data_IF_347760842047
#
_entry.id   IF_347760842047
#
_cell.length_a   1.000
_cell.length_b   1.000
_cell.length_c   1.000
_cell.angle_alpha   90.00
_cell.angle_beta   90.00
_cell.angle_gamma   90.00
#
_symmetry.space_group_name_H-M   'P 1'
#
loop_
_entity.id
_entity.type
_entity.pdbx_description
1 polymer ?
#
# COMPACT_ATOMS: atom_id res chain seq x y z
N UNK A 1 -20.63 34.05 -38.96
CA UNK A 1 -20.39 33.91 -37.79
C UNK A 1 -21.04 32.68 -37.21
N UNK A 2 -20.52 31.76 -36.14
CA UNK A 2 -20.89 30.78 -35.38
C UNK A 2 -20.39 29.26 -36.32
N UNK A 3 -19.35 28.96 -36.09
CA UNK A 3 -18.71 27.79 -34.83
C UNK A 3 -19.66 26.50 -35.68
N UNK A 4 -19.16 25.69 -35.65
CA UNK A 4 -18.92 23.85 -35.46
C UNK A 4 -17.94 23.65 -34.87
N UNK A 5 -18.00 23.11 -33.72
CA UNK A 5 -17.41 22.76 -33.02
C UNK A 5 -16.66 21.11 -33.69
N UNK A 6 -15.47 21.31 -33.49
CA UNK A 6 -14.99 20.38 -33.95
C UNK A 6 -14.21 19.48 -32.78
N UNK A 7 -14.67 18.39 -32.83
CA UNK A 7 -14.44 17.03 -31.96
C UNK A 7 -12.77 16.62 -32.49
N UNK A 8 -11.93 16.50 -32.08
CA UNK A 8 -11.45 15.90 -31.93
C UNK A 8 -10.87 14.26 -31.73
N UNK A 9 -11.10 13.19 -33.05
CA UNK A 9 -11.35 11.73 -32.63
C UNK A 9 -9.65 11.59 -31.71
N UNK A 10 -10.02 10.67 -30.81
CA UNK A 10 -8.73 9.96 -30.35
C UNK A 10 -8.27 9.06 -30.54
N UNK A 11 -7.43 8.58 -31.02
CA UNK A 11 -6.71 7.53 -31.69
C UNK A 11 -6.60 6.81 -30.33
N UNK A 12 -6.89 5.70 -30.28
CA UNK A 12 -6.46 4.50 -29.65
C UNK A 12 -5.65 3.48 -30.43
N UNK A 13 -4.28 3.71 -29.92
CA UNK A 13 -3.01 3.43 -30.69
C UNK A 13 -2.79 2.58 -29.40
N UNK A 14 -2.40 1.24 -29.99
CA UNK A 14 -1.42 0.46 -28.87
C UNK A 14 -1.83 -0.16 -27.68
N UNK A 15 -2.60 -1.29 -27.77
CA UNK A 15 -2.87 -2.24 -26.25
C UNK A 15 -1.45 -2.75 -26.27
N UNK A 16 -0.76 -2.48 -25.41
CA UNK A 16 0.87 -3.05 -24.66
C UNK A 16 -0.17 -3.35 -23.77
N UNK A 17 -0.27 -4.79 -23.63
CA UNK A 17 -0.70 -5.28 -22.51
C UNK A 17 0.44 -5.37 -21.52
N UNK A 18 1.10 -4.29 -20.26
CA UNK A 18 2.43 -4.21 -19.16
C UNK A 18 1.67 -4.82 -17.95
N UNK A 19 1.68 -5.88 -17.87
CA UNK A 19 1.46 -6.40 -16.60
C UNK A 19 1.84 -5.84 -15.81
N UNK A 20 1.53 -4.59 -15.16
CA UNK A 20 2.14 -3.51 -14.17
C UNK A 20 1.38 -4.12 -12.90
N UNK A 21 2.09 -5.36 -12.90
CA UNK A 21 2.42 -5.54 -11.07
C UNK A 21 2.90 -3.84 -10.73
N UNK A 22 2.21 -3.39 -9.27
CA UNK A 22 2.66 -2.35 -9.00
C UNK A 22 4.00 -2.64 -8.70
N UNK A 23 5.00 -1.55 -9.35
CA UNK A 23 6.52 -1.90 -8.73
C UNK A 23 6.70 -1.48 -7.95
N UNK A 24 6.96 -2.37 -6.36
CA UNK A 24 7.95 -1.76 -5.16
C UNK A 24 9.27 -1.36 -5.95
N UNK A 25 9.71 -0.21 -6.43
CA UNK A 25 10.77 0.71 -6.99
C UNK A 25 11.14 1.08 -5.43
N UNK A 26 11.36 -0.42 -4.99
CA UNK A 26 12.75 -0.10 -3.72
C UNK A 26 13.97 0.55 -4.35
N UNK A 27 14.48 1.69 -4.49
CA UNK A 27 16.15 2.28 -4.78
C UNK A 27 16.91 1.56 -3.99
N UNK A 28 16.97 0.12 -4.40
CA UNK A 28 18.57 -0.26 -4.08
C UNK A 28 19.55 0.67 -4.72
N UNK A 29 19.98 0.92 -4.28
CA UNK A 29 21.27 2.10 -4.86
C UNK A 29 21.62 2.90 -3.53
N UNK A 30 22.01 3.66 -2.90
CA UNK A 30 22.53 5.09 -2.93
C UNK A 30 22.57 5.08 -0.90
N UNK A 31 23.23 6.01 -0.39
CA UNK A 31 23.09 6.06 0.75
C UNK A 31 21.67 7.58 1.23
N UNK A 32 20.41 6.95 1.10
CA UNK A 32 19.49 7.61 0.96
C UNK A 32 18.76 7.11 2.44
N UNK A 33 17.76 7.50 2.94
CA UNK A 33 17.05 7.68 4.14
C UNK A 33 16.41 5.96 4.12
N UNK A 34 16.88 5.60 5.03
CA UNK A 34 16.24 3.84 5.46
C UNK A 34 14.85 3.81 5.34
N UNK A 35 14.28 3.11 4.41
CA UNK A 35 12.91 2.95 4.90
C UNK A 35 12.44 2.02 5.91
N UNK A 36 11.75 3.17 6.49
CA UNK A 36 11.00 2.81 7.80
C UNK A 36 9.56 2.12 7.75
N UNK A 37 9.52 0.68 8.35
CA UNK A 37 8.26 0.15 8.26
C UNK A 37 7.74 -0.78 9.61
N UNK A 38 6.36 -0.23 9.68
CA UNK A 38 5.93 -1.26 10.69
C UNK A 38 5.51 -2.52 10.66
N UNK A 39 5.71 -2.82 11.55
CA UNK A 39 5.27 -4.20 11.36
C UNK A 39 4.16 -4.93 12.82
N UNK A 40 3.75 -3.82 13.65
CA UNK A 40 3.62 -3.99 15.34
C UNK A 40 1.85 -4.88 15.01
N UNK A 41 0.92 -4.95 14.08
CA UNK A 41 -0.22 -5.66 14.03
C UNK A 41 -0.06 -7.24 12.89
N UNK A 42 0.91 -7.34 12.83
CA UNK A 42 1.39 -9.15 12.02
C UNK A 42 1.33 -9.90 14.11
N UNK A 43 0.76 -9.33 14.54
CA UNK A 43 1.41 -10.28 15.77
C UNK A 43 2.40 -11.97 16.02
N UNK A 44 2.15 -12.51 16.28
CA UNK A 44 3.04 -13.60 16.33
C UNK A 44 2.72 -14.87 15.55
N UNK A 45 1.87 -14.63 14.24
CA UNK A 45 1.40 -16.03 13.58
C UNK A 45 2.40 -16.42 12.58
N UNK A 46 1.90 -17.66 11.95
CA UNK A 46 2.83 -17.79 10.79
C UNK A 46 2.95 -17.40 9.57
N UNK A 47 2.22 -16.27 9.61
CA UNK A 47 2.90 -14.91 8.08
C UNK A 47 3.31 -14.20 9.08
N UNK A 48 3.46 -13.66 10.38
CA UNK A 48 4.39 -12.62 10.24
C UNK A 48 6.13 -13.06 10.19
N UNK A 49 6.42 -14.40 9.89
CA UNK A 49 7.39 -14.58 9.56
C UNK A 49 7.92 -14.76 8.14
N UNK A 50 7.07 -14.82 7.34
CA UNK A 50 6.80 -14.68 5.89
C UNK A 50 6.66 -12.92 5.51
N UNK A 51 5.94 -12.36 6.60
CA UNK A 51 6.30 -10.54 5.79
C UNK A 51 7.69 -10.29 6.29
N UNK A 52 8.52 -10.50 7.55
CA UNK A 52 9.41 -10.21 8.01
C UNK A 52 10.59 -10.89 7.11
N UNK A 53 10.99 -12.01 7.07
CA UNK A 53 11.44 -12.44 5.84
C UNK A 53 11.52 -12.15 4.30
N UNK A 54 10.04 -11.49 3.65
CA UNK A 54 10.08 -10.60 2.64
C UNK A 54 10.58 -9.06 2.96
N UNK A 55 10.18 -8.72 3.83
CA UNK A 55 11.14 -7.63 4.28
C UNK A 55 12.96 -7.42 4.50
N UNK A 56 13.37 -9.15 4.68
CA UNK A 56 15.01 -8.78 5.01
C UNK A 56 15.55 -8.69 3.42
N UNK A 57 14.49 -9.68 3.15
CA UNK A 57 14.80 -9.65 1.10
C UNK A 57 15.16 -8.47 0.73
N UNK A 58 14.03 -7.32 0.84
CA UNK A 58 13.92 -6.05 0.38
C UNK A 58 15.47 -5.18 0.37
N UNK A 59 16.12 -5.46 1.00
CA UNK A 59 17.12 -4.58 1.64
C UNK A 59 17.31 -3.64 3.13
N UNK A 60 17.97 -2.98 3.03
CA UNK A 60 17.92 -1.99 4.24
C UNK A 60 16.79 -1.45 4.69
N UNK A 61 15.68 -2.17 5.76
CA UNK A 61 14.58 -1.54 6.29
C UNK A 61 14.84 -1.25 7.53
N UNK A 62 14.16 -0.14 8.09
CA UNK A 62 14.26 0.12 9.28
C UNK A 62 13.31 -0.72 10.04
N UNK A 63 12.89 -1.36 10.59
CA UNK A 63 11.65 -2.49 11.12
C UNK A 63 11.33 -1.40 12.79
N UNK A 64 10.05 -1.56 12.70
CA UNK A 64 9.53 -1.68 14.22
C UNK A 64 8.15 -2.08 14.39
N UNK A 65 8.18 -2.93 15.75
CA UNK A 65 6.97 -3.17 16.55
C UNK A 65 5.97 -2.21 17.28
N UNK A 66 6.58 -0.87 17.08
CA UNK A 66 6.09 0.09 17.97
C UNK A 66 4.76 0.35 16.89
N UNK A 67 3.28 -0.14 18.03
CA UNK A 67 2.38 0.09 17.61
C UNK A 67 1.85 1.73 17.50
N UNK A 68 2.33 2.54 18.36
CA UNK A 68 2.13 3.81 18.46
C UNK A 68 3.21 4.93 17.56
N UNK A 69 3.82 4.20 16.52
CA UNK A 69 4.70 5.29 15.37
C UNK A 69 3.76 5.04 13.99
N UNK A 70 3.44 6.46 13.58
CA UNK A 70 2.68 6.61 12.92
C UNK A 70 3.69 7.52 11.76
N UNK A 71 4.94 7.45 11.59
CA UNK A 71 6.06 8.06 11.01
C UNK A 71 6.29 7.28 9.84
N UNK A 72 6.28 6.04 10.02
CA UNK A 72 6.76 4.44 8.88
C UNK A 72 6.55 5.25 7.27
N UNK A 73 7.43 4.50 6.79
CA UNK A 73 7.32 4.74 5.25
C UNK A 73 5.82 3.75 4.67
N UNK A 74 6.11 2.19 5.49
CA UNK A 74 5.34 1.48 5.14
C UNK A 74 4.52 0.67 6.39
N UNK A 75 3.53 0.31 6.27
CA UNK A 75 2.62 -0.24 7.10
C UNK A 75 1.87 -1.67 7.18
N UNK A 76 2.44 -3.01 7.70
CA UNK A 76 1.57 -4.09 7.80
C UNK A 76 0.43 -4.16 8.42
N UNK A 77 -0.69 -3.58 8.47
CA UNK A 77 -2.13 -3.85 9.19
C UNK A 77 -2.42 -4.99 8.83
N UNK A 78 -3.26 -5.45 10.01
CA UNK A 78 -3.73 -6.76 9.95
C UNK A 78 -4.80 -6.39 10.74
N UNK A 79 -6.09 -5.77 10.38
CA UNK A 79 -7.28 -5.37 10.77
C UNK A 79 -8.22 -6.37 11.65
N UNK A 80 -8.70 -5.90 13.00
CA UNK A 80 -9.55 -6.78 13.89
C UNK A 80 -11.09 -6.46 13.31
N UNK A 81 -11.32 -5.33 12.72
CA UNK A 81 -12.17 -4.62 12.62
C UNK A 81 -12.54 -4.04 11.25
N UNK A 82 -13.65 -3.05 10.58
CA UNK A 82 -13.06 -2.40 9.34
C UNK A 82 -13.11 -0.87 10.04
N UNK A 83 -13.78 -0.21 11.30
CA UNK A 83 -13.79 0.86 12.61
C UNK A 83 -12.37 1.03 12.97
N UNK A 84 -11.58 0.10 12.82
CA UNK A 84 -9.90 -0.39 13.65
C UNK A 84 -9.05 0.09 12.48
N UNK A 85 -9.28 -0.21 11.30
CA UNK A 85 -8.30 0.04 9.97
C UNK A 85 -8.63 1.51 9.50
N UNK A 86 -10.10 1.81 9.78
CA UNK A 86 -10.51 3.34 9.40
C UNK A 86 -9.82 4.89 10.15
N UNK A 87 -9.51 3.90 11.83
CA UNK A 87 -8.75 4.98 12.52
C UNK A 87 -7.52 4.79 12.67
N UNK A 88 -6.97 3.35 12.13
CA UNK A 88 -5.98 3.80 11.74
C UNK A 88 -5.32 4.77 10.32
N UNK A 89 -6.02 4.08 9.20
CA UNK A 89 -5.67 5.43 8.45
C UNK A 89 -5.79 6.22 8.27
N UNK A 90 -6.73 7.26 9.02
CA UNK A 90 -6.82 8.47 9.36
C UNK A 90 -5.38 9.42 9.81
N UNK A 91 -4.51 8.25 10.99
CA UNK A 91 -3.46 8.63 11.44
C UNK A 91 -2.33 8.81 10.59
N UNK A 92 -2.16 8.17 9.14
CA UNK A 92 -0.73 7.71 8.56
C UNK A 92 -1.04 9.28 8.07
N UNK A 93 0.81 9.49 8.18
CA UNK A 93 1.04 11.05 7.45
C UNK A 93 0.89 10.87 5.94
N UNK A 94 0.83 11.72 5.47
CA UNK A 94 0.38 11.46 3.84
C UNK A 94 1.24 10.63 2.95
N UNK A 95 1.48 9.98 1.97
CA UNK A 95 2.81 8.96 1.20
C UNK A 95 2.58 7.90 2.14
N UNK A 96 2.06 7.92 3.18
CA UNK A 96 2.46 5.94 3.90
C UNK A 96 2.06 5.03 2.87
N UNK A 97 2.73 4.03 2.58
CA UNK A 97 2.01 2.89 2.02
C UNK A 97 1.51 1.73 3.06
N UNK A 98 0.57 1.57 2.55
CA UNK A 98 -0.32 0.46 3.43
C UNK A 98 -0.71 -0.95 2.39
N UNK A 99 -0.90 -2.05 2.92
CA UNK A 99 -1.17 -3.59 2.61
C UNK A 99 -2.76 -3.13 2.43
N UNK A 100 -3.64 -2.24 2.25
CA UNK A 100 -5.05 -2.38 2.53
C UNK A 100 -5.43 -1.01 1.19
N UNK A 101 -6.28 -1.29 0.09
CA UNK A 101 -7.01 -0.19 -0.03
C UNK A 101 -8.47 -0.10 0.66
N UNK A 102 -8.46 1.30 0.74
CA UNK A 102 -9.73 1.83 0.87
C UNK A 102 -11.29 1.11 0.01
N UNK A 103 -12.42 0.52 0.84
CA UNK A 103 -13.81 0.13 0.29
C UNK A 103 -13.56 -1.32 0.30
N UNK A 104 -12.17 -2.13 0.25
CA UNK A 104 -12.30 -3.84 -0.07
C UNK A 104 -12.89 -4.02 1.36
N UNK A 105 -12.61 -3.72 2.48
CA UNK A 105 -13.53 -4.13 3.53
C UNK A 105 -15.40 -4.53 3.47
N UNK A 106 -15.73 -3.40 2.62
CA UNK A 106 -17.15 -3.90 2.11
C UNK A 106 -17.45 -4.71 1.47
N UNK A 107 -16.13 -4.81 0.28
CA UNK A 107 -16.48 -6.10 -0.64
C UNK A 107 -15.79 -7.40 0.10
N UNK A 108 -15.39 -7.49 0.93
CA UNK A 108 -14.64 -8.52 1.49
C UNK A 108 -15.75 -9.49 2.29
N UNK A 109 -16.29 -8.42 3.28
CA UNK A 109 -17.08 -8.83 4.36
C UNK A 109 -18.41 -9.86 3.56
N UNK A 110 -18.27 -10.66 4.09
CA UNK A 110 -19.33 -12.10 3.98
C UNK A 110 -20.76 -12.14 4.25
N UNK A 111 -21.64 -11.25 3.60
CA UNK A 111 -23.04 -10.83 4.43
C UNK A 111 -23.40 -12.06 5.14
N UNK A 112 -24.30 -11.38 6.53
CA UNK A 112 -24.97 -12.58 7.30
C UNK A 112 -25.41 -13.20 6.54
N UNK A 113 -26.15 -14.18 6.75
CA UNK A 113 -26.71 -15.25 6.11
C UNK A 113 -28.26 -14.87 6.56
#
# INVERSE_FOLDING_TARGET
MLHSPSAPALALGGSSSSSSSPALAVRAGGTGPTCRVNVAALGNGGYRSLYLQAVEQCGDLDVTEDASEDSCDVYFIVPCSREELHRRLLRLRRGARVNHFPGMVDLCEKAPP
#
